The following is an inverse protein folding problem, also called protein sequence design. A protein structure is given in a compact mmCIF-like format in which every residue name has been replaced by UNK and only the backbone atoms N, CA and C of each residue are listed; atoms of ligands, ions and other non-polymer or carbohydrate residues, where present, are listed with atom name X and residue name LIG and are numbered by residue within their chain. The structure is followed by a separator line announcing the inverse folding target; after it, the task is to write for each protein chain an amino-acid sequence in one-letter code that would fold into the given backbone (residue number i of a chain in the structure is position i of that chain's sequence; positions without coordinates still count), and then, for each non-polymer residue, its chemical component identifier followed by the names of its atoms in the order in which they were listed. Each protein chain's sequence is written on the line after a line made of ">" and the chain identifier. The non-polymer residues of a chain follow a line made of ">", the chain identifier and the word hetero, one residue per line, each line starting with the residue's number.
data_IF_702627979944
#
_entry.id   IF_702627979944
#
_cell.length_a   1.000
_cell.length_b   1.000
_cell.length_c   1.000
_cell.angle_alpha   90.00
_cell.angle_beta   90.00
_cell.angle_gamma   90.00
#
_symmetry.space_group_name_H-M   'P 1'
#
loop_
_entity.id
_entity.type
_entity.pdbx_description
1 polymer ?
#
# COMPACT_ATOMS: atom_id res chain seq x y z
N UNK A 1 9.38 -0.21 -69.82
CA UNK A 1 10.04 0.42 -68.64
C UNK A 1 9.11 1.28 -67.66
N UNK A 2 8.23 1.00 -67.76
CA UNK A 2 6.55 1.83 -67.06
C UNK A 2 6.58 0.89 -66.18
N UNK A 3 6.04 -0.34 -66.06
CA UNK A 3 5.49 -1.48 -64.93
C UNK A 3 6.44 -1.94 -63.71
N UNK A 4 7.76 -2.10 -64.50
CA UNK A 4 8.13 -2.16 -63.38
C UNK A 4 8.63 -1.46 -62.53
N UNK A 5 9.03 0.02 -62.61
CA UNK A 5 8.93 0.92 -61.54
C UNK A 5 7.31 1.36 -60.65
N UNK A 6 6.65 1.32 -61.51
CA UNK A 6 5.30 1.14 -60.22
C UNK A 6 5.05 -0.07 -59.51
N UNK A 7 5.14 -1.08 -60.02
CA UNK A 7 4.80 -2.19 -58.58
C UNK A 7 6.52 -1.95 -57.48
N UNK A 8 7.69 -1.57 -58.12
CA UNK A 8 8.38 -0.96 -57.21
C UNK A 8 7.76 0.32 -56.10
N UNK A 9 7.60 1.02 -56.55
CA UNK A 9 6.70 2.07 -56.10
C UNK A 9 5.58 1.99 -54.96
N UNK A 10 4.63 0.80 -55.52
CA UNK A 10 4.23 0.25 -54.51
C UNK A 10 4.34 -0.77 -53.24
N UNK A 11 5.41 -1.08 -53.53
CA UNK A 11 6.19 -2.19 -52.91
C UNK A 11 7.09 -1.15 -51.76
N UNK A 12 7.51 -0.31 -52.13
CA UNK A 12 7.98 0.62 -51.21
C UNK A 12 7.08 1.45 -50.11
N UNK A 13 5.50 1.49 -50.53
CA UNK A 13 4.61 2.31 -49.95
C UNK A 13 3.87 1.39 -49.05
N UNK A 14 4.20 -0.19 -49.49
CA UNK A 14 3.76 -1.10 -48.36
C UNK A 14 4.47 -1.33 -46.99
N UNK A 15 5.93 -0.91 -47.89
CA UNK A 15 6.14 -1.11 -46.48
C UNK A 15 6.62 0.07 -45.53
N UNK A 16 6.08 1.35 -45.78
CA UNK A 16 5.89 2.36 -45.20
C UNK A 16 4.74 2.48 -44.48
N UNK A 17 3.79 1.54 -44.87
CA UNK A 17 2.59 1.22 -43.78
C UNK A 17 3.30 0.13 -42.63
N UNK A 18 4.26 0.29 -42.02
CA UNK A 18 5.01 -0.09 -40.81
C UNK A 18 3.77 0.24 -40.07
N UNK A 19 3.11 -1.07 -39.19
CA UNK A 19 2.27 -1.01 -38.40
C UNK A 19 3.31 -0.23 -37.41
N UNK A 20 2.87 0.47 -37.03
CA UNK A 20 3.27 1.25 -35.69
C UNK A 20 2.61 0.09 -34.48
N UNK A 21 3.29 -1.02 -34.13
CA UNK A 21 2.80 -2.16 -33.08
C UNK A 21 3.20 -1.50 -31.90
N UNK A 22 2.45 -0.13 -32.31
CA UNK A 22 2.38 0.35 -30.39
C UNK A 22 2.86 -1.05 -29.78
N UNK A 23 3.89 -1.48 -29.01
CA UNK A 23 4.61 -2.10 -28.25
C UNK A 23 2.91 -1.44 -26.93
N UNK A 24 2.38 -2.36 -26.62
CA UNK A 24 1.11 -2.12 -25.68
C UNK A 24 2.36 -2.56 -24.32
N UNK A 25 2.42 -1.63 -23.83
CA UNK A 25 3.70 -1.43 -22.36
C UNK A 25 2.76 -2.52 -21.26
N UNK A 26 3.39 -4.11 -21.53
CA UNK A 26 3.49 -4.89 -20.92
C UNK A 26 3.10 -4.51 -19.26
N UNK A 27 2.33 -4.10 -18.59
CA UNK A 27 1.69 -3.53 -17.11
C UNK A 27 2.62 -4.87 -16.35
N UNK A 28 3.88 -4.75 -15.90
CA UNK A 28 4.75 -5.96 -15.51
C UNK A 28 3.88 -6.30 -14.07
N UNK A 29 3.36 -5.85 -13.32
CA UNK A 29 2.51 -6.18 -12.28
C UNK A 29 1.05 -7.28 -12.81
N UNK A 30 1.08 -7.83 -14.09
CA UNK A 30 0.19 -8.77 -14.68
C UNK A 30 0.90 -9.88 -15.26
N UNK A 31 2.13 -10.14 -14.51
CA UNK A 31 3.25 -11.06 -15.09
C UNK A 31 2.77 -11.96 -13.73
N UNK A 32 2.42 -13.70 -14.52
CA UNK A 32 2.06 -14.24 -12.93
C UNK A 32 3.63 -14.25 -12.08
N UNK A 33 3.38 -14.90 -11.49
CA UNK A 33 4.30 -15.21 -10.47
C UNK A 33 5.95 -14.33 -10.26
N UNK A 34 5.22 -12.74 -10.82
CA UNK A 34 6.14 -11.75 -10.57
C UNK A 34 6.15 -10.72 -10.04
N UNK A 35 7.36 -10.31 -9.16
CA UNK A 35 6.59 -8.81 -8.90
C UNK A 35 8.42 -8.03 -9.51
N UNK A 36 7.88 -6.61 -9.53
CA UNK A 36 8.35 -5.69 -10.58
C UNK A 36 9.42 -5.36 -9.13
N UNK A 37 10.93 -5.56 -10.01
CA UNK A 37 12.25 -4.35 -9.58
C UNK A 37 11.78 -2.77 -9.29
N UNK A 38 12.63 -2.13 -8.32
CA UNK A 38 12.70 -1.07 -7.99
C UNK A 38 12.35 0.04 -9.26
N UNK A 39 13.16 -0.30 -10.37
CA UNK A 39 13.12 0.80 -11.31
C UNK A 39 11.34 0.23 -11.93
N UNK A 40 11.32 -0.73 -12.35
CA UNK A 40 10.08 -0.97 -12.67
C UNK A 40 8.88 -0.22 -12.41
N UNK A 41 8.94 -0.58 -10.80
CA UNK A 41 7.72 -0.39 -9.34
C UNK A 41 8.00 1.83 -10.10
N UNK A 42 8.68 2.13 -9.85
CA UNK A 42 8.82 3.66 -10.14
C UNK A 42 8.30 3.93 -11.40
N UNK A 43 9.06 3.53 -12.41
CA UNK A 43 8.65 3.76 -13.60
C UNK A 43 7.13 3.72 -14.19
N UNK A 44 6.78 2.62 -13.04
CA UNK A 44 4.64 2.59 -13.65
C UNK A 44 4.25 3.99 -12.85
N UNK A 45 4.79 4.19 -11.56
CA UNK A 45 4.28 5.42 -10.72
C UNK A 45 4.30 6.61 -11.13
N UNK A 46 5.63 7.11 -11.97
CA UNK A 46 5.92 8.26 -13.29
C UNK A 46 4.75 8.17 -13.94
N UNK A 47 5.21 6.74 -14.83
CA UNK A 47 3.73 6.66 -16.20
C UNK A 47 2.17 7.27 -15.52
N UNK A 48 2.15 6.84 -14.39
CA UNK A 48 0.53 7.12 -13.54
C UNK A 48 0.79 8.64 -13.06
N UNK A 49 1.76 8.89 -12.53
CA UNK A 49 1.87 10.54 -11.99
C UNK A 49 1.33 11.65 -13.48
N UNK A 50 1.80 11.33 -14.85
CA UNK A 50 1.08 12.12 -15.68
C UNK A 50 -0.39 12.11 -16.29
N UNK A 51 -1.01 11.16 -15.04
CA UNK A 51 -2.59 11.48 -15.32
C UNK A 51 -3.01 12.32 -14.72
N UNK A 52 -4.24 13.08 -15.21
CA UNK A 52 -4.89 14.20 -14.43
C UNK A 52 -4.91 13.77 -13.16
N UNK A 53 -4.87 14.39 -12.37
CA UNK A 53 -5.21 14.18 -10.60
C UNK A 53 -4.30 13.14 -9.56
N UNK A 54 -2.94 12.90 -10.56
CA UNK A 54 -1.91 12.27 -9.61
C UNK A 54 -0.87 12.97 -9.59
N UNK A 55 0.51 12.30 -9.00
CA UNK A 55 1.60 13.02 -8.47
C UNK A 55 2.30 12.04 -7.76
N UNK A 56 3.72 12.19 -8.56
CA UNK A 56 4.55 11.08 -7.68
C UNK A 56 5.23 12.59 -6.91
N UNK A 57 5.64 11.97 -6.08
CA UNK A 57 6.92 13.05 -4.91
C UNK A 57 8.26 12.44 -4.50
N UNK A 58 9.16 12.68 -4.33
CA UNK A 58 10.66 12.62 -3.83
C UNK A 58 10.36 13.13 -2.56
N UNK A 59 10.03 11.89 -1.46
CA UNK A 59 10.06 12.39 0.02
C UNK A 59 11.28 12.31 1.17
N UNK A 60 12.27 11.49 0.65
CA UNK A 60 13.67 11.44 1.21
C UNK A 60 14.00 10.28 0.74
N UNK A 61 15.12 9.56 1.67
CA UNK A 61 16.02 8.27 0.98
C UNK A 61 15.86 7.38 2.17
N UNK A 62 16.58 6.14 1.95
CA UNK A 62 16.64 4.99 2.17
C UNK A 62 18.46 5.18 3.09
N UNK A 63 18.67 4.20 4.11
CA UNK A 63 19.57 4.22 4.77
C UNK A 63 20.86 3.79 3.02
N UNK A 64 20.61 3.31 2.73
CA UNK A 64 21.43 2.86 1.20
C UNK A 64 21.48 4.49 0.35
N UNK A 65 20.85 5.70 0.44
CA UNK A 65 20.54 6.30 -0.59
C UNK A 65 19.75 6.40 -1.63
N UNK A 66 18.79 5.58 -2.18
CA UNK A 66 17.99 5.26 -2.56
C UNK A 66 16.55 6.19 -1.89
N UNK A 67 16.29 6.67 -3.18
CA UNK A 67 14.59 7.29 -3.42
C UNK A 67 14.00 6.96 -2.74
N UNK A 68 13.07 7.36 -1.45
CA UNK A 68 11.63 6.73 -1.14
C UNK A 68 10.59 7.89 -1.87
N UNK A 69 9.74 7.27 -2.48
CA UNK A 69 8.57 8.04 -3.11
C UNK A 69 7.12 7.82 -2.53
N UNK A 70 6.45 9.35 -2.68
CA UNK A 70 5.06 9.44 -2.29
C UNK A 70 4.24 8.73 -3.77
N UNK A 71 3.38 8.93 -4.19
CA UNK A 71 2.37 8.51 -5.21
C UNK A 71 1.19 9.21 -4.65
N UNK A 72 0.39 9.86 -4.91
CA UNK A 72 -0.54 10.99 -4.61
C UNK A 72 -1.59 10.88 -5.87
N UNK A 73 -2.86 10.35 -5.88
CA UNK A 73 -4.13 10.04 -6.72
C UNK A 73 -5.32 10.91 -5.90
N UNK A 74 -6.00 11.77 -6.76
CA UNK A 74 -7.23 12.33 -6.38
C UNK A 74 -6.85 13.64 -6.00
N UNK A 75 -5.29 14.28 -6.04
CA UNK A 75 -4.96 15.53 -6.03
C UNK A 75 -4.81 16.72 -7.32
N UNK A 76 -4.40 17.90 -6.85
CA UNK A 76 -4.23 19.05 -7.74
C UNK A 76 -2.48 18.60 -8.21
N UNK A 77 -2.30 19.00 -9.18
CA UNK A 77 -1.02 18.56 -10.31
C UNK A 77 0.48 19.06 -9.49
N UNK A 78 0.44 20.30 -8.24
CA UNK A 78 1.12 21.24 -8.39
C UNK A 78 1.37 20.43 -6.85
N UNK A 79 3.05 20.15 -6.51
CA UNK A 79 3.31 19.57 -5.59
C UNK A 79 2.87 19.84 -4.26
N UNK A 80 2.83 21.17 -3.96
CA UNK A 80 2.13 22.18 -2.48
C UNK A 80 0.98 21.89 -2.34
N UNK A 81 0.13 22.50 -3.41
CA UNK A 81 -1.11 22.16 -3.16
C UNK A 81 -1.75 20.79 -3.30
N UNK A 82 -1.04 19.66 -3.58
CA UNK A 82 -1.52 18.54 -3.61
C UNK A 82 -1.62 17.96 -2.03
N UNK A 83 -0.10 18.64 -1.44
CA UNK A 83 -0.25 18.36 -0.17
C UNK A 83 -1.22 18.99 1.32
N UNK A 84 -1.29 20.27 0.58
CA UNK A 84 -1.92 21.12 1.02
C UNK A 84 -3.65 20.33 1.07
N UNK A 85 -4.23 19.90 -0.47
CA UNK A 85 -5.35 18.93 -0.40
C UNK A 85 -5.40 17.96 0.52
N UNK A 86 -4.31 16.83 0.40
CA UNK A 86 -4.17 16.15 1.25
C UNK A 86 -4.74 15.69 2.16
N UNK A 87 -4.40 17.39 3.34
CA UNK A 87 -4.06 17.13 4.83
C UNK A 87 -5.57 17.85 4.98
N UNK A 88 -6.33 18.80 3.99
CA UNK A 88 -7.68 19.19 4.15
C UNK A 88 -8.67 18.51 3.86
N UNK A 89 -8.36 16.65 3.37
CA UNK A 89 -9.20 15.70 2.76
C UNK A 89 -8.95 14.48 3.44
N UNK A 90 -10.15 13.70 3.30
CA UNK A 90 -9.26 12.27 4.23
C UNK A 90 -8.48 11.19 3.10
N UNK A 91 -7.43 11.11 4.50
CA UNK A 91 -5.89 10.22 3.27
C UNK A 91 -6.51 8.73 3.63
N UNK A 92 -6.20 8.09 2.85
CA UNK A 92 -6.05 6.38 2.56
C UNK A 92 -4.44 6.06 2.44
N UNK A 93 -3.26 6.08 3.48
CA UNK A 93 -1.92 6.01 3.26
C UNK A 93 -2.04 4.42 3.17
N UNK A 94 -1.59 3.85 2.35
CA UNK A 94 -0.97 2.80 2.04
C UNK A 94 0.97 2.57 1.73
N UNK A 95 1.17 2.16 2.48
CA UNK A 95 2.86 1.54 2.98
C UNK A 95 2.90 0.04 2.62
N UNK A 96 3.85 -0.25 1.73
CA UNK A 96 4.51 -0.93 1.08
C UNK A 96 5.89 -1.57 1.15
N UNK A 97 6.19 -3.12 1.09
CA UNK A 97 7.50 -3.55 1.29
C UNK A 97 8.31 -3.04 2.66
N UNK A 98 7.39 -3.30 3.59
CA UNK A 98 8.30 -2.59 4.86
C UNK A 98 9.42 -3.88 5.30
N UNK A 99 9.01 -4.91 4.69
CA UNK A 99 9.56 -6.21 4.41
C UNK A 99 9.53 -6.73 3.14
N UNK A 100 11.03 -6.41 2.07
CA UNK A 100 10.85 -6.17 0.64
C UNK A 100 10.58 -7.89 0.71
N UNK A 101 10.77 -8.89 1.16
CA UNK A 101 10.58 -10.27 0.59
C UNK A 101 8.81 -10.53 0.62
N UNK A 102 7.99 -9.26 1.15
CA UNK A 102 6.55 -9.03 0.94
C UNK A 102 6.06 -8.59 0.04
N UNK A 103 6.27 -8.90 -0.90
CA UNK A 103 5.79 -7.74 -2.55
C UNK A 103 4.64 -7.66 -2.84
N UNK A 104 3.47 -8.17 -1.85
CA UNK A 104 1.75 -8.73 -2.50
C UNK A 104 1.23 -7.28 -2.16
N UNK A 105 1.25 -6.17 -1.63
CA UNK A 105 1.12 -5.41 -1.41
C UNK A 105 1.20 -3.77 -2.50
N UNK A 106 2.68 -4.45 -2.97
CA UNK A 106 3.47 -3.28 -4.17
C UNK A 106 2.69 -3.85 -5.44
N UNK A 107 2.67 -5.10 -5.93
CA UNK A 107 1.24 -5.48 -7.06
C UNK A 107 0.11 -5.21 -7.00
N UNK A 108 -0.46 -5.47 -5.45
CA UNK A 108 -1.71 -5.01 -5.55
C UNK A 108 -2.07 -3.08 -5.71
N UNK A 109 -1.23 -2.65 -5.25
CA UNK A 109 -0.88 -1.05 -5.74
C UNK A 109 -1.19 -0.37 -6.75
N UNK A 110 -0.29 -1.35 -7.63
CA UNK A 110 0.18 -1.13 -9.01
C UNK A 110 -1.30 -1.62 -9.59
N UNK A 111 -2.06 -2.77 -9.49
CA UNK A 111 -3.27 -2.82 -10.09
C UNK A 111 -4.86 -1.95 -9.56
N UNK A 112 -4.41 -1.42 -8.31
CA UNK A 112 -5.26 -0.61 -8.06
C UNK A 112 -5.28 0.67 -8.31
N UNK A 113 -4.02 1.40 -8.72
CA UNK A 113 -3.71 2.64 -9.83
C UNK A 113 -3.85 2.40 -11.14
N UNK A 114 -3.75 1.44 -11.72
CA UNK A 114 -4.18 0.86 -13.00
C UNK A 114 -6.05 0.80 -13.28
N UNK A 115 -6.26 0.17 -12.39
CA UNK A 115 -7.79 0.19 -12.29
C UNK A 115 -8.33 1.82 -12.50
N UNK A 116 -8.25 2.12 -10.84
CA UNK A 116 -8.41 3.89 -10.58
C UNK A 116 -8.21 4.71 -12.63
N UNK A 117 -7.14 4.41 -12.94
CA UNK A 117 -7.58 4.60 -14.50
C UNK A 117 -8.30 4.62 -15.11
N UNK A 118 -8.59 3.29 -15.10
CA UNK A 118 -9.76 3.01 -16.27
C UNK A 118 -11.18 3.39 -15.35
N UNK A 119 -11.52 3.06 -13.99
CA UNK A 119 -12.71 3.78 -13.38
C UNK A 119 -12.22 4.50 -11.96
N UNK A 120 -12.68 6.02 -12.52
CA UNK A 120 -11.88 6.59 -11.26
C UNK A 120 -13.18 6.60 -10.75
N UNK A 121 -12.41 6.35 -9.12
CA UNK A 121 -13.69 6.64 -7.73
C UNK A 121 -14.63 8.16 -8.12
N UNK A 122 -15.63 7.94 -7.65
CA UNK A 122 -16.28 9.12 -7.46
C UNK A 122 -16.56 9.55 -5.89
N UNK A 123 -15.36 8.85 -5.21
CA UNK A 123 -14.94 8.87 -3.78
C UNK A 123 -14.51 10.29 -4.10
N UNK A 124 -13.83 11.23 -2.48
CA UNK A 124 -13.23 12.54 -2.74
C UNK A 124 -11.66 12.22 -1.52
N UNK A 125 -11.76 10.65 -1.77
CA UNK A 125 -10.51 10.34 -1.04
C UNK A 125 -9.28 10.77 -1.68
N UNK A 126 -8.31 11.12 -0.86
CA UNK A 126 -6.84 11.18 -1.41
C UNK A 126 -6.30 9.48 -0.96
N UNK A 127 -5.81 8.79 -2.03
CA UNK A 127 -4.91 7.60 -2.24
C UNK A 127 -3.70 8.47 -2.13
N UNK A 128 -2.92 7.29 -1.19
CA UNK A 128 -1.70 7.64 -0.68
C UNK A 128 -0.87 6.61 -1.18
N UNK A 129 0.33 6.28 -1.52
CA UNK A 129 0.80 4.86 -1.78
C UNK A 129 2.20 5.45 -1.27
N UNK A 130 3.06 4.56 -0.67
CA UNK A 130 4.66 4.46 -0.51
C UNK A 130 4.61 3.22 -1.45
N UNK A 131 5.78 3.24 -2.83
CA UNK A 131 5.40 2.21 -3.51
C UNK A 131 6.26 1.03 -3.13
N UNK A 132 7.51 1.77 -2.37
CA UNK A 132 8.50 0.55 -1.55
C UNK A 132 8.94 1.24 -0.42
N UNK A 133 9.08 0.93 0.26
CA UNK A 133 9.04 1.48 1.54
C UNK A 133 10.96 0.91 2.09
N UNK A 134 11.18 0.14 2.04
CA UNK A 134 12.20 -0.73 1.89
C UNK A 134 13.38 -0.94 0.81
N UNK A 135 13.02 0.20 0.25
CA UNK A 135 13.95 0.53 -1.07
C UNK A 135 15.29 -0.59 -1.14
N UNK A 136 16.20 -0.72 -0.51
CA UNK A 136 17.30 -1.63 -0.48
C UNK A 136 17.01 -2.82 -0.14
N UNK A 137 16.35 -3.33 0.85
CA UNK A 137 15.59 -5.05 0.79
C UNK A 137 15.32 -5.04 -0.56
N UNK A 138 14.14 -3.93 -1.89
CA UNK A 138 13.53 -4.11 -2.97
C UNK A 138 14.74 -4.57 -3.60
N UNK A 139 15.81 -3.95 -3.69
CA UNK A 139 17.05 -3.60 -4.51
C UNK A 139 17.90 -5.17 -4.51
N UNK A 140 17.61 -5.78 -2.88
CA UNK A 140 18.54 -6.82 -2.78
C UNK A 140 17.51 -8.06 -2.53
N UNK A 141 17.39 -8.90 -4.17
CA UNK A 141 16.29 -9.51 -4.64
C UNK A 141 16.62 -10.92 -4.65
N UNK A 142 16.39 -12.08 -4.26
CA UNK A 142 16.08 -13.08 -4.63
C UNK A 142 15.66 -14.11 -4.65
N UNK A 143 15.65 -15.53 -5.22
CA UNK A 143 14.68 -16.87 -4.83
C UNK A 143 14.04 -17.43 -3.63
N UNK A 144 15.16 -17.17 -2.78
CA UNK A 144 15.50 -17.73 -1.28
C UNK A 144 15.46 -16.78 -0.31
N UNK A 145 15.21 -15.39 0.15
CA UNK A 145 15.11 -14.37 0.87
C UNK A 145 14.29 -14.83 2.24
N UNK A 146 13.24 -15.79 1.66
CA UNK A 146 12.27 -16.23 2.53
C UNK A 146 11.83 -18.10 2.32
N UNK A 147 12.32 -18.76 2.90
CA UNK A 147 11.89 -20.14 3.02
C UNK A 147 10.84 -20.34 2.58
N UNK A 148 10.47 -21.19 1.92
CA UNK A 148 9.41 -22.03 1.37
C UNK A 148 7.82 -20.90 1.06
N UNK A 149 8.56 -19.97 0.54
CA UNK A 149 7.40 -18.85 -0.24
C UNK A 149 7.00 -19.27 -1.37
N UNK A 150 5.46 -19.68 -1.59
CA UNK A 150 4.59 -19.85 -2.90
C UNK A 150 5.11 -18.91 -3.74
N UNK A 151 5.82 -18.45 -4.46
CA UNK A 151 6.14 -17.00 -5.63
C UNK A 151 6.10 -15.80 -4.65
N UNK A 152 6.56 -14.94 -5.29
CA UNK A 152 6.98 -14.18 -7.15
C UNK A 152 8.58 -15.73 -6.79
N UNK A 153 8.74 -15.27 -7.63
CA UNK A 153 10.03 -16.16 -8.04
C UNK A 153 11.12 -15.47 -7.51
N UNK A 154 11.68 -14.10 -7.44
CA UNK A 154 12.23 -13.17 -7.04
C UNK A 154 11.83 -12.54 -6.14
N UNK A 155 12.31 -11.42 -5.17
CA UNK A 155 11.99 -11.01 -3.99
C UNK A 155 12.64 -10.72 -3.12
N UNK A 156 12.37 -9.56 -2.52
CA UNK A 156 13.41 -8.42 -1.93
C UNK A 156 13.99 -9.09 -0.87
N UNK A 157 14.57 -8.68 0.04
CA UNK A 157 15.13 -9.07 1.51
C UNK A 157 14.57 -8.13 2.69
N UNK A 158 14.37 -8.68 4.33
CA UNK A 158 13.78 -8.33 4.57
C UNK A 158 14.59 -7.14 5.16
N UNK A 159 15.70 -6.63 5.36
CA UNK A 159 16.58 -6.50 5.91
C UNK A 159 16.68 -4.73 4.82
N UNK A 160 17.30 -3.31 5.19
CA UNK A 160 17.47 -2.60 4.79
C UNK A 160 18.97 -2.36 4.54
N UNK A 161 19.36 -1.46 4.01
CA UNK A 161 20.91 -1.65 3.96
C UNK A 161 21.90 -1.76 4.96
N UNK A 162 21.40 -1.03 6.39
CA UNK A 162 21.69 -1.53 7.31
C UNK A 162 21.67 -2.98 8.41
N UNK A 163 20.64 -3.86 7.60
CA UNK A 163 20.27 -5.11 7.71
C UNK A 163 19.30 -4.45 9.16
N UNK A 164 18.55 -3.31 8.96
CA UNK A 164 17.63 -3.30 10.02
C UNK A 164 16.39 -4.07 9.76
N UNK A 165 15.36 -4.19 10.90
CA UNK A 165 14.21 -4.76 10.46
C UNK A 165 13.30 -3.60 10.76
N UNK A 166 13.32 -2.81 9.59
CA UNK A 166 12.29 -1.15 9.81
C UNK A 166 10.54 -1.43 10.85
N UNK A 167 10.08 -2.86 10.38
CA UNK A 167 9.20 -3.01 11.01
C UNK A 167 9.06 -2.77 12.97
N UNK A 168 10.59 -2.50 12.84
CA UNK A 168 10.98 -1.79 14.49
C UNK A 168 11.50 -0.70 15.09
N UNK A 169 11.20 -0.10 13.99
CA UNK A 169 11.99 1.09 14.14
C UNK A 169 11.29 2.59 14.00
N UNK A 170 10.13 2.80 14.23
CA UNK A 170 8.62 3.59 13.84
C UNK A 170 9.49 4.86 15.11
N UNK A 171 8.74 4.20 16.07
CA UNK A 171 9.03 5.45 17.15
C UNK A 171 10.80 5.08 17.43
N UNK A 172 11.76 4.81 17.06
CA UNK A 172 13.20 4.85 17.23
C UNK A 172 13.45 6.00 16.60
N UNK A 173 13.44 5.73 15.33
CA UNK A 173 13.91 6.42 14.22
C UNK A 173 15.01 6.46 13.77
N UNK A 174 15.91 5.44 14.30
CA UNK A 174 17.36 5.03 13.68
C UNK A 174 17.79 5.41 12.37
N UNK A 175 16.83 4.85 11.71
CA UNK A 175 16.91 4.72 9.94
C UNK A 175 16.70 5.99 9.24
N UNK A 176 17.30 6.57 7.74
CA UNK A 176 16.57 7.15 7.09
C UNK A 176 15.38 6.95 6.90
N UNK A 177 14.58 6.02 6.48
CA UNK A 177 13.77 4.97 5.98
C UNK A 177 12.45 5.86 7.05
N UNK A 178 12.95 5.42 8.52
CA UNK A 178 11.75 6.08 9.32
C UNK A 178 11.87 7.49 9.61
N UNK A 179 12.57 8.18 9.52
CA UNK A 179 12.62 9.73 9.20
C UNK A 179 12.01 10.04 8.02
N UNK A 180 11.97 9.53 6.89
CA UNK A 180 11.25 9.54 5.64
C UNK A 180 9.83 9.20 5.75
N UNK A 181 9.70 7.78 6.25
CA UNK A 181 7.99 8.03 6.56
C UNK A 181 7.39 8.75 7.50
N UNK A 182 8.03 9.42 8.74
CA UNK A 182 7.38 10.20 9.88
C UNK A 182 7.32 11.85 8.64
N UNK A 183 7.95 11.88 7.94
CA UNK A 183 8.18 13.65 7.01
C UNK A 183 6.63 12.87 5.83
N UNK A 184 6.65 12.01 5.58
CA UNK A 184 5.19 11.66 4.40
C UNK A 184 3.95 11.40 5.36
N UNK A 185 4.06 10.75 6.54
CA UNK A 185 3.08 10.72 7.37
C UNK A 185 2.80 12.30 7.99
N UNK A 186 3.26 13.17 8.31
CA UNK A 186 3.06 14.44 8.61
C UNK A 186 2.20 15.01 7.38
N UNK A 187 2.91 14.93 6.25
CA UNK A 187 2.70 15.86 4.74
C UNK A 187 1.55 15.45 4.31
N UNK A 188 0.80 14.24 4.61
CA UNK A 188 -0.67 13.64 4.31
C UNK A 188 -1.41 13.50 5.37
N UNK A 189 -1.31 13.31 6.42
CA UNK A 189 -2.24 13.44 7.55
C UNK A 189 -2.97 12.38 7.78
N UNK A 190 -2.59 11.04 7.32
CA UNK A 190 -3.25 9.82 6.88
C UNK A 190 -5.03 9.77 8.11
N UNK A 191 -5.94 9.52 7.84
CA UNK A 191 -7.19 9.14 8.46
C UNK A 191 -7.26 7.54 8.47
N UNK A 192 -6.83 7.12 7.45
CA UNK A 192 -7.07 5.44 7.38
C UNK A 192 -5.05 5.08 7.02
N UNK A 193 -4.30 4.43 7.52
CA UNK A 193 -3.05 3.89 7.81
C UNK A 193 -3.39 2.42 7.85
N UNK A 194 -2.89 1.63 6.10
CA UNK A 194 -2.42 0.51 5.74
C UNK A 194 -1.14 -0.37 5.77
N UNK A 195 -0.51 -0.79 6.64
CA UNK A 195 0.60 -1.73 5.82
C UNK A 195 0.70 -2.89 5.46
N UNK A 196 0.71 -3.25 4.44
CA UNK A 196 0.73 -4.71 3.68
C UNK A 196 2.22 -5.77 4.30
N UNK A 197 2.09 -6.78 4.35
CA UNK A 197 2.44 -7.54 4.63
C UNK A 197 2.27 -9.03 4.54
N UNK A 198 2.96 -10.37 4.61
CA UNK A 198 3.06 -11.77 4.42
C UNK A 198 3.41 -12.27 5.37
N UNK A 199 2.57 -12.99 5.92
CA UNK A 199 2.96 -13.77 7.39
C UNK A 199 3.41 -14.93 6.30
N UNK A 200 4.13 -15.59 8.18
CA UNK A 200 5.07 -17.02 8.06
C UNK A 200 4.44 -17.70 8.92
N UNK A 201 4.67 -19.00 9.27
CA UNK A 201 4.58 -19.49 10.83
C UNK A 201 3.28 -20.31 10.40
N UNK A 202 1.68 -20.36 11.39
CA UNK A 202 0.81 -20.88 10.71
C UNK A 202 0.43 -20.67 9.92
N UNK A 203 0.30 -22.40 9.26
CA UNK A 203 -0.62 -22.39 7.99
C UNK A 203 -2.16 -21.69 8.40
N UNK A 204 -2.76 -20.75 8.02
CA UNK A 204 -3.87 -20.79 8.00
C UNK A 204 -4.39 -21.33 6.82
N UNK A 205 -6.08 -21.58 7.07
CA UNK A 205 -6.76 -21.98 5.86
C UNK A 205 -6.89 -21.31 4.84
N UNK A 206 -7.05 -19.81 5.40
CA UNK A 206 -7.73 -18.66 4.48
C UNK A 206 -5.76 -17.79 3.81
N UNK A 207 -6.28 -17.38 2.90
CA UNK A 207 -5.08 -16.81 2.24
C UNK A 207 -4.99 -15.12 2.83
N UNK A 208 -6.35 -14.62 3.07
CA UNK A 208 -6.30 -13.21 3.70
C UNK A 208 -6.69 -13.56 5.34
N UNK A 209 -5.39 -12.78 6.38
CA UNK A 209 -6.03 -12.73 7.81
C UNK A 209 -5.36 -11.71 7.42
N UNK A 210 -5.68 -10.39 8.70
CA UNK A 210 -5.58 -8.98 8.96
C UNK A 210 -5.48 -8.98 10.41
N UNK A 211 -4.47 -7.60 10.71
CA UNK A 211 -4.94 -7.09 12.38
C UNK A 211 -5.69 -6.11 11.82
N UNK A 212 -6.67 -6.27 12.88
CA UNK A 212 -7.55 -5.28 13.58
C UNK A 212 -6.78 -3.57 14.16
N UNK A 213 -7.74 -2.90 13.82
CA UNK A 213 -7.08 -1.67 15.11
C UNK A 213 -7.26 -1.71 16.51
N UNK A 214 -5.81 -1.87 17.50
CA UNK A 214 -6.74 -1.41 19.04
C UNK A 214 -7.30 -0.47 19.65
N UNK A 215 -8.76 -0.94 19.32
CA UNK A 215 -9.68 0.61 19.56
C UNK A 215 -9.96 0.82 20.85
N UNK A 216 -9.36 -0.07 22.24
CA UNK A 216 -9.44 -0.02 23.53
C UNK A 216 -8.13 1.18 23.66
N UNK A 217 -7.48 1.35 22.69
CA UNK A 217 -6.38 2.27 22.75
C UNK A 217 -6.53 3.46 21.54
N UNK A 218 -7.92 3.70 21.22
CA UNK A 218 -8.11 4.97 20.46
C UNK A 218 -9.08 5.76 21.57
N UNK A 219 -9.41 7.24 20.92
CA UNK A 219 -10.24 7.83 21.92
C UNK A 219 -11.13 7.45 20.89
N UNK A 220 -12.63 7.66 21.99
CA UNK A 220 -13.56 6.75 22.35
C UNK A 220 -14.46 6.74 21.06
N UNK A 221 -14.87 8.15 19.98
CA UNK A 221 -15.82 8.09 19.35
C UNK A 221 -14.80 7.67 17.75
N UNK A 222 -13.35 7.80 18.11
CA UNK A 222 -12.63 7.09 16.99
C UNK A 222 -12.84 5.62 17.11
N UNK A 223 -12.66 4.73 18.45
CA UNK A 223 -13.06 3.52 18.79
C UNK A 223 -14.15 3.19 17.77
N UNK A 224 -15.71 3.90 18.87
CA UNK A 224 -17.08 3.27 18.08
C UNK A 224 -17.29 3.54 16.58
N UNK A 225 -16.53 4.85 15.63
CA UNK A 225 -16.46 4.63 14.20
C UNK A 225 -16.25 3.40 14.18
N UNK A 226 -14.55 3.13 14.31
CA UNK A 226 -13.94 1.80 14.05
C UNK A 226 -14.52 0.75 14.00
N UNK A 227 -15.77 0.17 15.53
CA UNK A 227 -15.71 -0.96 15.41
C UNK A 227 -17.37 -1.05 15.16
N UNK A 228 -17.98 0.05 14.75
CA UNK A 228 -19.59 -0.16 14.59
C UNK A 228 -19.55 0.39 13.47
N UNK A 229 -18.69 0.67 12.06
CA UNK A 229 -18.54 1.23 10.76
C UNK A 229 -17.14 -0.11 10.19
N UNK A 230 -16.61 0.93 10.17
CA UNK A 230 -15.04 0.16 9.11
C UNK A 230 -14.91 -0.84 9.29
N UNK A 231 -14.52 -1.58 10.36
CA UNK A 231 -14.84 -3.25 10.86
C UNK A 231 -15.67 -4.08 10.08
N UNK A 232 -17.08 -3.51 10.61
CA UNK A 232 -18.15 -4.54 9.79
C UNK A 232 -18.02 -4.18 8.56
N UNK A 233 -17.99 -2.82 7.58
CA UNK A 233 -17.96 -2.81 6.60
C UNK A 233 -17.14 -3.56 5.57
N UNK A 234 -15.92 -3.45 5.77
CA UNK A 234 -14.28 -4.53 5.01
C UNK A 234 -14.89 -5.64 5.42
N UNK A 235 -15.23 -6.07 6.68
CA UNK A 235 -15.84 -7.79 6.64
C UNK A 235 -16.62 -8.04 5.40
N UNK A 236 -18.17 -7.01 5.26
CA UNK A 236 -18.95 -7.49 4.44
C UNK A 236 -18.86 -7.83 2.92
N UNK A 237 -18.09 -6.12 2.90
CA UNK A 237 -17.36 -6.13 1.65
C UNK A 237 -16.10 -7.38 0.99
N UNK A 238 -15.46 -8.04 1.69
CA UNK A 238 -14.53 -8.77 1.38
C UNK A 238 -15.59 -10.34 1.58
N UNK A 239 -16.95 -10.11 2.44
CA UNK A 239 -17.61 -11.88 1.77
C UNK A 239 -18.27 -11.93 1.03
N UNK A 240 -18.97 -10.38 0.40
CA UNK A 240 -19.51 -10.13 -0.82
C UNK A 240 -18.90 -10.71 -2.34
N UNK A 241 -17.50 -10.89 -1.96
CA UNK A 241 -16.42 -11.11 -2.56
C UNK A 241 -16.41 -12.90 -3.07
N UNK A 242 -16.66 -13.40 -1.69
CA UNK A 242 -16.52 -14.63 -1.66
C UNK A 242 -15.25 -14.45 -0.39
N UNK A 243 -14.19 -13.97 -0.02
CA UNK A 243 -13.27 -13.77 0.74
C UNK A 243 -13.86 -14.56 1.77
N UNK A 244 -12.97 -15.01 2.58
CA UNK A 244 -12.89 -15.54 4.21
C UNK A 244 -11.95 -15.62 4.42
N UNK A 245 -11.98 -14.72 5.52
CA UNK A 245 -10.72 -14.13 6.33
C UNK A 245 -10.91 -14.56 8.10
N UNK A 246 -9.60 -14.46 8.68
CA UNK A 246 -9.67 -14.59 9.69
C UNK A 246 -9.09 -13.24 10.17
N UNK A 247 -8.79 -13.16 11.82
CA UNK A 247 -7.68 -12.31 12.53
C UNK A 247 -6.24 -12.65 12.71
N UNK A 248 -5.33 -11.86 12.23
CA UNK A 248 -3.74 -12.26 11.82
C UNK A 248 -3.31 -12.64 13.92
N UNK A 249 -3.58 -14.16 14.18
CA UNK A 249 -3.01 -14.05 15.50
C UNK A 249 -1.84 -14.32 15.75
N UNK A 250 -1.09 -14.69 17.03
CA UNK A 250 0.09 -15.32 17.58
C UNK A 250 0.04 -16.75 18.44
N UNK A 251 0.52 -17.45 18.55
CA UNK A 251 0.84 -18.69 19.61
C UNK A 251 1.29 -17.77 20.74
N UNK A 252 0.58 -18.17 21.76
CA UNK A 252 1.42 -17.67 23.36
C UNK A 252 2.31 -18.53 24.01
N UNK A 253 2.31 -19.81 22.91
CA UNK A 253 3.89 -20.49 23.19
C UNK A 253 3.58 -21.60 21.61
N UNK A 254 4.58 -22.34 21.45
CA UNK A 254 4.96 -23.10 20.47
C UNK A 254 3.95 -24.33 20.35
N UNK A 255 2.92 -24.27 21.33
CA UNK A 255 2.11 -25.63 21.02
C UNK A 255 0.81 -24.22 21.22
N UNK A 256 -0.61 -25.06 20.34
CA UNK A 256 -1.89 -24.25 20.63
C UNK A 256 -2.16 -24.61 21.50
N UNK A 257 -1.79 -25.74 22.51
CA UNK A 257 -3.07 -25.74 23.72
C UNK A 257 -2.77 -24.89 24.95
N UNK A 258 -1.55 -24.39 24.28
CA UNK A 258 -1.37 -22.74 25.34
C UNK A 258 -2.41 -21.47 24.77
N UNK A 259 -3.19 -21.83 23.98
CA UNK A 259 -4.04 -20.35 23.69
C UNK A 259 -3.05 -19.69 22.07
N UNK A 260 -3.93 -19.01 21.78
CA UNK A 260 -3.92 -17.94 20.56
C UNK A 260 -4.02 -16.47 21.45
N UNK A 261 -3.29 -15.34 21.13
CA UNK A 261 -3.56 -14.18 21.13
C UNK A 261 -3.77 -12.95 20.14
N UNK A 262 -4.52 -12.08 20.05
CA UNK A 262 -4.18 -11.15 18.78
C UNK A 262 -3.00 -10.17 19.33
N UNK A 263 -2.02 -10.49 17.74
CA UNK A 263 -0.98 -9.49 17.80
C UNK A 263 -1.14 -7.62 18.32
N UNK A 264 0.01 -7.78 19.43
CA UNK A 264 -0.16 -6.84 20.14
C UNK A 264 0.65 -5.45 19.36
N UNK A 265 0.29 -4.62 18.94
CA UNK A 265 0.74 -3.54 17.58
C UNK A 265 0.94 -1.97 18.60
N UNK A 266 2.29 -2.18 19.16
CA UNK A 266 3.11 -1.13 19.70
C UNK A 266 3.76 0.02 18.96
N UNK A 267 4.00 0.80 18.83
CA UNK A 267 4.39 2.36 18.66
C UNK A 267 5.55 2.15 17.73
N UNK A 268 6.28 0.83 17.82
CA UNK A 268 7.52 0.42 17.70
C UNK A 268 7.14 -0.31 15.82
N UNK A 269 5.83 -0.50 15.74
CA UNK A 269 5.77 -0.86 14.50
C UNK A 269 4.78 0.31 13.74
N UNK A 270 4.66 0.23 12.67
CA UNK A 270 4.04 0.57 11.55
C UNK A 270 2.72 0.89 11.84
N UNK A 271 1.72 0.16 12.30
CA UNK A 271 0.34 0.27 12.30
C UNK A 271 0.23 1.51 13.88
N UNK A 272 0.93 1.26 15.07
CA UNK A 272 1.06 1.01 16.13
C UNK A 272 1.34 2.72 15.85
N UNK A 273 2.54 2.98 15.48
CA UNK A 273 2.78 4.43 15.09
C UNK A 273 1.76 5.34 14.56
N UNK A 274 0.80 4.55 13.40
CA UNK A 274 0.15 5.43 12.76
C UNK A 274 -1.31 6.08 13.89
N UNK A 275 -0.78 5.00 14.65
CA UNK A 275 -2.39 5.38 15.56
C UNK A 275 -2.30 6.02 16.90
N UNK A 276 -0.81 6.53 17.04
CA UNK A 276 -0.56 7.61 17.97
C UNK A 276 -0.97 9.38 17.33
N UNK A 277 -1.34 8.94 15.71
CA UNK A 277 -1.54 10.38 15.29
C UNK A 277 -3.13 10.12 15.08
N UNK A 278 -4.02 9.76 15.61
CA UNK A 278 -5.17 9.23 15.35
C UNK A 278 -5.67 8.64 14.19
N UNK A 279 -4.96 7.64 13.15
CA UNK A 279 -5.62 7.09 12.14
C UNK A 279 -6.34 5.93 12.29
N UNK A 280 -7.12 5.76 11.49
CA UNK A 280 -7.51 4.00 12.13
C UNK A 280 -6.32 2.90 11.02
N UNK A 281 -5.68 2.20 11.57
CA UNK A 281 -4.79 1.81 11.35
C UNK A 281 -5.50 -0.01 10.83
N UNK A 282 -4.52 -0.62 10.03
CA UNK A 282 -4.63 -1.96 9.81
C UNK A 282 -3.76 -2.63 9.09
N UNK A 283 -3.15 -4.10 9.27
CA UNK A 283 -1.91 -4.66 8.98
C UNK A 283 -2.56 -5.88 7.98
N UNK A 284 -2.36 -5.51 6.77
CA UNK A 284 -2.85 -6.92 5.73
C UNK A 284 -1.64 -7.70 6.06
N UNK A 285 -2.30 -9.40 6.15
CA UNK A 285 -1.33 -10.46 6.57
C UNK A 285 -2.11 -11.55 5.62
N UNK A 286 -1.50 -11.63 4.00
CA UNK A 286 -1.46 -12.46 3.30
C UNK A 286 -0.34 -13.84 3.78
N UNK A 287 -0.81 -15.22 3.62
CA UNK A 287 -0.48 -16.48 4.15
C UNK A 287 1.05 -16.79 2.97
N UNK A 288 2.12 -16.79 3.42
CA UNK A 288 3.19 -16.98 1.95
C UNK A 288 3.15 -18.69 1.50
N UNK A 289 2.31 -19.50 1.97
CA UNK A 289 2.51 -20.87 1.47
C UNK A 289 1.14 -20.79 0.63
N UNK A 290 0.40 -19.45 0.52
CA UNK A 290 -0.69 -19.27 -0.76
C UNK A 290 -0.39 -19.04 -2.11
N UNK A 291 -0.91 -19.42 -3.30
CA UNK A 291 -0.49 -18.88 -4.33
C UNK A 291 -0.34 -17.24 -4.72
N UNK A 292 0.61 -16.63 -5.01
CA UNK A 292 1.60 -15.77 -5.12
C UNK A 292 -0.17 -14.55 -5.45
N UNK A 293 -0.36 -15.00 -7.14
CA UNK A 293 -1.69 -14.11 -8.08
C UNK A 293 -3.13 -13.90 -6.65
N UNK A 294 -3.04 -15.39 -5.93
CA UNK A 294 -4.34 -15.25 -4.88
C UNK A 294 -3.88 -14.39 -3.98
N UNK A 295 -2.93 -14.05 -3.17
CA UNK A 295 -2.01 -13.08 -2.32
C UNK A 295 -2.57 -11.86 -2.63
N UNK A 296 -2.26 -11.62 -3.90
CA UNK A 296 -1.82 -10.37 -4.12
C UNK A 296 -3.65 -9.86 -4.95
N UNK A 297 -4.25 -10.58 -5.54
CA UNK A 297 -5.82 -10.40 -5.58
C UNK A 297 -6.33 -10.02 -3.93
N UNK A 298 -6.24 -10.63 -3.12
CA UNK A 298 -6.99 -10.83 -2.12
C UNK A 298 -6.54 -9.51 -1.05
N UNK A 299 -5.24 -8.99 -1.29
CA UNK A 299 -4.72 -7.60 -0.62
C UNK A 299 -5.51 -6.77 -1.80
N UNK A 300 -5.58 -6.66 -2.79
CA UNK A 300 -5.71 -5.97 -3.67
C UNK A 300 -7.77 -5.49 -3.18
N UNK A 301 -8.68 -6.81 -3.07
CA UNK A 301 -9.64 -6.74 -2.16
C UNK A 301 -9.88 -5.94 -1.16
N UNK A 302 -8.85 -6.22 -0.38
CA UNK A 302 -9.01 -5.43 1.17
C UNK A 302 -8.62 -4.06 0.69
N UNK A 303 -7.79 -3.60 0.03
CA UNK A 303 -7.83 -2.35 -0.25
C UNK A 303 -8.55 -1.12 -0.64
N UNK A 304 -9.14 -1.99 -1.61
CA UNK A 304 -10.57 -1.31 -1.84
C UNK A 304 -11.66 -1.40 -1.35
N UNK A 305 -11.99 -2.37 -0.40
CA UNK A 305 -12.95 -2.58 0.82
C UNK A 305 -12.74 -1.37 1.08
N UNK A 306 -11.52 -1.06 1.97
CA UNK A 306 -10.99 0.17 2.63
C UNK A 306 -11.30 1.50 2.48
N UNK A 307 -10.97 1.81 0.74
CA UNK A 307 -11.29 2.49 0.07
C UNK A 307 -12.70 2.60 -0.21
N UNK A 308 -13.73 1.89 -0.24
CA UNK A 308 -15.08 1.98 -0.39
C UNK A 308 -15.73 2.78 1.07
N UNK A 309 -15.08 1.87 2.15
CA UNK A 309 -15.22 2.26 3.77
C UNK A 309 -15.42 4.00 4.38
N UNK A 310 -14.52 4.67 3.32
CA UNK A 310 -13.89 5.72 3.59
C UNK A 310 -15.20 7.08 3.31
N UNK A 311 -15.86 6.76 2.54
CA UNK A 311 -17.07 7.76 3.01
C UNK A 311 -17.52 8.16 4.30
N UNK A 312 -17.36 6.55 4.86
CA UNK A 312 -17.41 6.34 6.34
C UNK A 312 -16.75 7.16 7.70
N UNK A 313 -15.79 7.36 6.90
CA UNK A 313 -14.55 7.95 7.31
C UNK A 313 -14.36 9.22 7.82
N UNK A 314 -14.90 9.50 6.79
CA UNK A 314 -15.01 11.63 6.65
C UNK A 314 -15.31 11.93 7.95
N UNK A 315 -16.13 11.83 8.98
CA UNK A 315 -16.28 12.34 10.23
C UNK A 315 -14.64 12.39 10.86
N UNK A 316 -13.42 11.58 10.62
CA UNK A 316 -12.71 11.55 11.53
C UNK A 316 -11.91 12.44 12.08
N UNK A 317 -11.48 13.50 10.84
CA UNK A 317 -11.06 15.13 10.98
C UNK A 317 -11.74 15.73 11.50
N UNK A 318 -13.14 16.10 11.44
CA UNK A 318 -14.21 16.58 11.89
C UNK A 318 -14.06 16.33 13.42
N UNK A 319 -14.05 14.77 13.62
CA UNK A 319 -14.20 14.19 15.20
C UNK A 319 -12.78 15.25 16.45
N UNK A 320 -11.81 15.27 15.90
CA UNK A 320 -10.35 15.73 15.83
C UNK A 320 -10.60 17.25 16.12
N UNK A 321 -10.88 17.96 15.20
CA UNK A 321 -11.50 19.19 15.29
C UNK A 321 -11.79 19.91 15.98
N UNK A 322 -13.33 18.75 16.21
CA UNK A 322 -14.29 19.63 17.27
C UNK A 322 -14.00 19.10 18.72
N UNK A 323 -12.73 18.17 18.99
CA UNK A 323 -12.71 17.41 20.00
C UNK A 323 -11.55 18.53 20.71
N UNK A 324 -10.82 19.07 20.04
CA UNK A 324 -9.31 19.92 20.12
C UNK A 324 -10.04 21.22 20.81
N UNK A 325 -10.99 21.40 20.19
CA UNK A 325 -11.59 22.87 20.57
C UNK A 325 -12.26 22.41 21.73
N UNK A 326 -12.89 21.40 21.80
CA UNK A 326 -13.52 21.20 23.72
C UNK A 326 -12.12 21.53 24.58
N UNK A 327 -11.08 20.33 24.08
CA UNK A 327 -9.62 20.49 25.07
C UNK A 327 -9.06 22.02 25.06
N UNK A 328 -9.30 22.89 24.46
CA UNK A 328 -8.62 23.99 24.21
C UNK A 328 -9.46 25.10 24.91
N UNK A 329 -11.06 24.62 25.13
CA UNK A 329 -12.07 25.26 25.73
C UNK A 329 -11.63 25.25 27.23
N UNK A 330 -11.15 23.93 27.87
CA UNK A 330 -10.47 23.58 29.12
C UNK A 330 -9.55 23.89 29.75
N UNK A 331 -8.66 24.20 28.65
CA UNK A 331 -7.03 24.84 28.99
C UNK A 331 -7.08 26.33 29.30
N UNK A 332 -8.42 27.01 28.66
CA UNK A 332 -8.28 28.50 29.19
C UNK A 332 -9.23 28.86 29.76
N UNK A 333 -9.86 27.86 30.36
CA UNK A 333 -10.68 28.53 32.15
C UNK A 333 -10.08 28.36 33.13
#
# INVERSE_FOLDING_TARGET
>A
MTLFHQRFMYLLLFCLLGTTVVAQKRTTFNIPNYTPNYSEIIDFYRDAAERKGSILLKMGESDGGNPIYLFLYNVPEDSAKALEFARANTVLLINNGIHAGEPDGINACMAMVDNLAKQPTTNRTVIAIIPAYNVDGVLNRSASSRANQNGPEEYGFRGNAKYLDLNRDFIKSDSKNALTFAKIFQAVDADVFVDTHVSNGANYQYTLTYINPMTERMPKALAELTNKHCIPFVKKELATLGIKTVPYVEMVSDTLEKGIHQFNDLPRYAMGYARLFHAISFTSETHMLKPFDQRVAQTLAFLNSLLQSNPLLCPVKVIFSNGLMEFAGFVLR
#
